data_IF_261154081959
#
_entry.id   IF_261154081959
#
_cell.length_a   1.000
_cell.length_b   1.000
_cell.length_c   1.000
_cell.angle_alpha   90.00
_cell.angle_beta   90.00
_cell.angle_gamma   90.00
#
_symmetry.space_group_name_H-M   'P 1'
#
loop_
_entity.id
_entity.type
_entity.pdbx_description
1 polymer ?
#
# COMPACT_ATOMS: atom_id res chain seq x y z
N UNK A 1 12.62 -24.64 -10.11
CA UNK A 1 11.55 -23.68 -9.48
C UNK A 1 11.23 -22.88 -11.50
N UNK A 2 10.39 -22.92 -11.65
CA UNK A 2 10.26 -22.04 -12.90
C UNK A 2 10.30 -20.25 -12.97
N UNK A 3 10.43 -19.25 -13.59
CA UNK A 3 10.50 -17.94 -13.21
C UNK A 3 9.05 -17.83 -12.55
N UNK A 4 7.67 -18.23 -12.77
CA UNK A 4 6.69 -17.87 -12.20
C UNK A 4 6.80 -18.34 -10.57
N UNK A 5 7.09 -19.92 -10.80
CA UNK A 5 7.36 -20.17 -9.29
C UNK A 5 7.39 -19.10 -8.36
N UNK A 6 9.53 -18.77 -8.93
CA UNK A 6 10.67 -17.93 -8.13
C UNK A 6 9.43 -16.25 -7.88
N UNK A 7 8.72 -15.65 -8.62
CA UNK A 7 7.97 -14.59 -8.24
C UNK A 7 6.85 -14.84 -7.41
N UNK A 8 6.08 -15.71 -7.51
CA UNK A 8 5.09 -15.95 -6.29
C UNK A 8 5.60 -16.53 -5.33
N UNK A 9 6.41 -17.33 -5.14
CA UNK A 9 7.37 -17.81 -3.67
C UNK A 9 8.05 -16.02 -3.31
N UNK A 10 8.87 -15.53 -3.67
CA UNK A 10 9.22 -14.19 -3.27
C UNK A 10 8.36 -13.18 -2.66
N UNK A 11 7.21 -12.71 -3.58
CA UNK A 11 5.82 -12.30 -3.34
C UNK A 11 5.48 -12.45 -1.99
N UNK A 12 4.90 -13.88 -1.91
CA UNK A 12 4.44 -14.37 -0.66
C UNK A 12 5.63 -14.50 0.88
N UNK A 13 6.74 -14.51 0.38
CA UNK A 13 8.02 -14.95 1.58
C UNK A 13 7.71 -13.14 2.23
N UNK A 14 8.35 -12.00 0.97
CA UNK A 14 8.10 -10.69 1.32
C UNK A 14 7.08 -10.51 1.76
N UNK A 15 5.36 -10.63 1.85
CA UNK A 15 4.34 -10.69 3.04
C UNK A 15 4.54 -11.17 4.07
N UNK A 16 4.66 -12.68 3.76
CA UNK A 16 5.20 -13.15 5.39
C UNK A 16 6.18 -12.42 6.35
N UNK A 17 7.42 -12.03 5.49
CA UNK A 17 8.66 -11.24 6.30
C UNK A 17 8.29 -10.32 7.14
N UNK A 18 6.98 -9.20 6.08
CA UNK A 18 6.55 -8.01 7.02
C UNK A 18 5.70 -8.54 8.02
N UNK A 19 4.67 -9.43 7.88
CA UNK A 19 3.86 -10.01 8.78
C UNK A 19 4.67 -9.74 10.08
N UNK A 20 5.78 -10.98 10.08
CA UNK A 20 6.53 -11.13 11.19
C UNK A 20 6.82 -10.22 11.75
N UNK A 21 7.99 -9.24 10.71
CA UNK A 21 7.97 -8.01 11.36
C UNK A 21 6.77 -7.52 12.42
N UNK A 22 5.58 -6.85 11.93
CA UNK A 22 5.00 -6.27 12.21
C UNK A 22 3.84 -6.98 13.53
N UNK A 23 4.23 -8.20 13.08
CA UNK A 23 3.58 -8.99 14.25
C UNK A 23 4.38 -9.25 15.58
N UNK A 24 5.54 -9.50 15.03
CA UNK A 24 6.71 -10.47 16.04
C UNK A 24 7.71 -9.15 16.73
N UNK A 25 8.06 -8.95 15.79
CA UNK A 25 9.34 -8.01 16.41
C UNK A 25 8.87 -6.60 16.92
N UNK A 26 7.93 -6.12 16.14
CA UNK A 26 7.15 -4.73 16.47
C UNK A 26 8.49 -3.72 16.89
N UNK A 27 9.18 -3.19 15.87
CA UNK A 27 10.51 -2.66 16.15
C UNK A 27 9.61 -0.98 15.87
N UNK A 28 10.40 0.04 16.29
CA UNK A 28 9.58 1.03 16.16
C UNK A 28 9.30 1.45 14.07
N UNK A 29 8.77 2.27 13.86
CA UNK A 29 8.35 2.51 12.34
C UNK A 29 9.62 3.19 11.30
N UNK A 30 10.67 3.92 11.85
CA UNK A 30 11.78 4.07 11.26
C UNK A 30 12.41 2.58 10.57
N UNK A 31 12.54 1.45 11.71
CA UNK A 31 13.35 0.39 11.21
C UNK A 31 12.50 -0.69 10.66
N UNK A 32 11.10 -0.59 10.88
CA UNK A 32 10.12 -1.29 9.77
C UNK A 32 9.91 -1.00 8.18
N UNK A 33 10.57 0.80 8.45
CA UNK A 33 10.53 1.42 6.68
C UNK A 33 12.24 0.84 6.34
N UNK A 34 12.51 1.15 6.88
CA UNK A 34 14.05 0.49 6.55
C UNK A 34 14.07 -1.11 6.24
N UNK A 35 13.34 -2.26 6.84
CA UNK A 35 13.43 -3.52 6.05
C UNK A 35 12.42 -3.45 5.08
N UNK A 36 11.42 -2.81 5.15
CA UNK A 36 10.66 -2.58 3.89
C UNK A 36 11.13 -2.18 2.67
N UNK A 37 11.68 -1.14 2.87
CA UNK A 37 12.70 -0.63 1.63
C UNK A 37 13.65 -1.95 1.22
N UNK A 38 14.32 -2.26 2.01
CA UNK A 38 15.78 -3.23 1.66
C UNK A 38 15.11 -4.71 0.82
N UNK A 39 13.95 -4.60 2.01
CA UNK A 39 12.95 -6.35 1.25
C UNK A 39 12.25 -6.15 -0.12
N UNK A 40 11.77 -5.05 -0.17
CA UNK A 40 10.80 -4.76 -1.39
C UNK A 40 12.15 -4.35 -2.58
N UNK A 41 12.20 -3.23 -2.61
CA UNK A 41 13.89 -2.72 -3.75
C UNK A 41 14.74 -4.22 -3.82
N UNK A 42 15.61 -4.70 -2.96
CA UNK A 42 15.74 -6.04 -3.31
C UNK A 42 15.30 -7.15 -3.85
N UNK A 43 14.24 -7.60 -3.28
CA UNK A 43 13.67 -8.41 -4.40
C UNK A 43 13.14 -8.18 -5.37
N UNK A 44 12.88 -7.11 -6.15
CA UNK A 44 12.51 -6.52 -7.45
C UNK A 44 13.59 -6.45 -7.76
N UNK A 45 14.58 -6.17 -7.14
CA UNK A 45 16.10 -6.18 -8.27
C UNK A 45 16.74 -7.69 -8.39
N UNK A 46 16.49 -8.18 -7.26
CA UNK A 46 17.07 -9.78 -7.19
C UNK A 46 16.33 -10.47 -8.77
N UNK A 47 15.05 -10.33 -9.21
CA UNK A 47 14.25 -10.59 -10.13
C UNK A 47 14.63 -9.87 -11.17
N UNK A 48 15.90 -9.02 -11.11
CA UNK A 48 16.04 -8.54 -12.41
C UNK A 48 14.68 -7.54 -13.40
N UNK A 49 13.71 -6.86 -12.32
CA UNK A 49 12.51 -6.34 -13.25
C UNK A 49 13.08 -4.70 -13.60
N UNK A 50 12.85 -4.15 -14.84
CA UNK A 50 13.70 -3.13 -14.78
C UNK A 50 12.46 -2.29 -16.20
N UNK A 51 12.74 -1.01 -16.04
CA UNK A 51 11.89 -0.16 -17.06
C UNK A 51 10.82 -0.13 -16.84
N UNK A 52 10.25 -0.04 -15.47
CA UNK A 52 8.95 0.45 -15.03
C UNK A 52 8.27 1.90 -14.62
N UNK A 53 9.25 3.06 -14.84
CA UNK A 53 9.46 3.90 -14.68
C UNK A 53 8.69 5.11 -15.78
N UNK A 54 7.85 4.61 -16.88
CA UNK A 54 7.77 5.07 -17.79
C UNK A 54 6.93 6.23 -17.84
N UNK A 55 6.19 7.40 -18.40
CA UNK A 55 5.51 8.08 -18.61
C UNK A 55 4.13 7.85 -18.97
N UNK A 56 4.06 7.17 -19.93
CA UNK A 56 2.45 6.59 -20.30
C UNK A 56 1.64 6.51 -19.16
N UNK A 57 0.62 6.84 -19.45
CA UNK A 57 -1.04 7.27 -18.53
C UNK A 57 -0.36 7.92 -17.42
N UNK A 58 0.96 9.07 -17.39
CA UNK A 58 0.36 9.78 -16.00
C UNK A 58 -0.37 10.90 -15.85
N UNK A 59 -1.35 11.28 -16.73
CA UNK A 59 -2.21 12.12 -16.47
C UNK A 59 -3.88 11.02 -16.19
N UNK A 60 -3.70 9.66 -16.38
CA UNK A 60 -4.93 9.72 -15.77
C UNK A 60 -4.81 9.14 -14.19
N UNK A 61 -2.95 8.86 -13.92
CA UNK A 61 -2.88 8.11 -12.78
C UNK A 61 -3.11 9.02 -11.49
N UNK A 62 -2.83 10.83 -11.96
CA UNK A 62 -3.23 11.83 -11.20
C UNK A 62 -4.67 12.41 -10.91
N UNK A 63 -5.57 12.01 -12.31
CA UNK A 63 -6.77 12.10 -12.17
C UNK A 63 -7.81 11.02 -11.33
N UNK A 64 -7.01 10.12 -11.57
CA UNK A 64 -7.96 8.80 -10.64
C UNK A 64 -7.18 8.90 -8.65
N UNK A 65 -6.07 9.63 -8.94
CA UNK A 65 -5.18 9.71 -7.18
C UNK A 65 -6.07 11.01 -7.07
N UNK A 66 -6.57 11.86 -7.68
CA UNK A 66 -7.41 13.14 -7.31
C UNK A 66 -8.85 12.56 -6.75
N UNK A 67 -9.38 11.97 -7.44
CA UNK A 67 -10.73 10.65 -7.64
C UNK A 67 -10.76 9.99 -6.43
N UNK A 68 -9.74 9.34 -5.58
CA UNK A 68 -9.38 8.46 -5.12
C UNK A 68 -10.14 9.27 -3.67
N UNK A 69 -8.72 10.37 -3.84
CA UNK A 69 -8.59 10.98 -2.63
C UNK A 69 -9.93 11.72 -2.31
N UNK A 70 -10.95 12.42 -2.87
CA UNK A 70 -12.04 12.86 -2.71
C UNK A 70 -13.25 11.56 -2.47
N UNK A 71 -13.12 10.78 -2.98
CA UNK A 71 -14.07 9.60 -2.56
C UNK A 71 -13.47 9.27 -0.79
N UNK A 72 -12.18 8.62 -0.64
CA UNK A 72 -11.89 8.27 0.78
C UNK A 72 -12.58 9.29 1.88
N UNK A 73 -12.20 11.26 1.39
CA UNK A 73 -12.48 12.28 2.64
C UNK A 73 -14.06 12.17 2.65
N UNK A 74 -14.71 12.23 1.16
CA UNK A 74 -16.12 11.82 1.58
C UNK A 74 -16.63 10.27 2.37
N UNK A 75 -16.02 9.25 2.18
CA UNK A 75 -16.23 8.33 2.89
C UNK A 75 -15.97 8.54 4.39
N UNK A 76 -14.82 9.00 4.52
CA UNK A 76 -14.78 9.54 6.01
C UNK A 76 -15.27 10.52 6.74
N UNK A 77 -16.16 11.60 6.12
CA UNK A 77 -17.23 12.47 6.77
C UNK A 77 -18.75 11.70 6.76
N UNK A 78 -18.35 10.76 6.08
CA UNK A 78 -19.82 9.80 6.19
C UNK A 78 -20.21 8.58 7.58
N UNK A 79 -18.53 8.40 7.68
CA UNK A 79 -18.36 7.04 8.57
C UNK A 79 -17.74 7.52 9.66
N UNK A 80 -17.65 8.93 9.52
CA UNK A 80 -16.74 9.82 11.17
C UNK A 80 -17.71 9.30 12.68
N UNK A 81 -19.09 9.07 12.40
CA UNK A 81 -19.72 8.78 13.49
C UNK A 81 -19.23 7.38 14.04
N UNK A 82 -19.12 6.36 13.71
CA UNK A 82 -18.72 5.23 13.79
C UNK A 82 -16.92 4.67 13.97
N UNK A 83 -16.20 5.88 14.25
CA UNK A 83 -14.51 6.08 13.95
C UNK A 83 -14.32 6.45 15.29
N UNK A 84 -13.54 5.91 15.90
CA UNK A 84 -13.07 6.05 17.45
C UNK A 84 -11.52 6.60 16.57
N UNK A 85 -11.30 7.74 16.83
CA UNK A 85 -10.16 8.72 15.98
C UNK A 85 -9.16 9.08 17.53
N UNK A 86 -9.52 8.70 18.60
CA UNK A 86 -9.00 8.95 20.04
C UNK A 86 -8.05 7.58 20.01
N UNK A 87 -9.26 6.37 20.17
CA UNK A 87 -8.41 5.03 20.15
C UNK A 87 -7.22 4.70 19.03
N UNK A 88 -7.62 5.33 17.73
CA UNK A 88 -6.85 5.19 16.53
C UNK A 88 -5.24 5.59 16.84
N UNK A 89 -5.42 7.30 17.22
CA UNK A 89 -4.36 8.16 17.68
C UNK A 89 -3.34 7.44 18.80
N UNK A 90 -4.48 6.97 20.12
CA UNK A 90 -3.35 6.08 20.53
C UNK A 90 -2.71 4.72 20.22
N UNK A 91 -3.75 3.97 19.29
CA UNK A 91 -2.78 2.70 18.28
C UNK A 91 -1.68 3.18 17.83
N UNK A 92 -1.32 4.47 16.95
CA UNK A 92 -0.30 4.95 16.34
C UNK A 92 0.68 5.26 16.94
N UNK A 93 0.58 5.90 18.38
CA UNK A 93 1.40 6.54 19.21
C UNK A 93 2.16 4.95 19.68
N UNK A 94 1.63 3.85 20.25
CA UNK A 94 2.01 2.93 20.90
C UNK A 94 2.41 2.01 20.13
N UNK A 95 1.81 1.78 19.07
CA UNK A 95 2.33 0.47 17.84
C UNK A 95 3.73 0.84 17.58
N UNK A 96 3.35 2.32 16.41
CA UNK A 96 4.30 3.06 15.37
C UNK A 96 5.26 4.35 16.12
N UNK A 97 4.72 4.54 16.93
CA UNK A 97 5.75 5.40 17.75
C UNK A 97 5.32 6.96 17.12
N UNK A 98 4.61 7.38 16.33
CA UNK A 98 3.75 7.96 15.49
C UNK A 98 3.30 9.01 16.25
N UNK A 99 3.56 10.18 16.56
CA UNK A 99 2.88 11.35 17.93
C UNK A 99 2.38 12.72 16.27
N UNK A 100 1.93 13.55 17.28
CA UNK A 100 1.65 14.99 16.48
C UNK A 100 2.82 15.65 16.01
N UNK A 101 4.49 15.42 16.82
CA UNK A 101 5.56 15.96 16.20
C UNK A 101 5.93 15.29 14.90
N UNK A 102 5.64 14.04 14.75
CA UNK A 102 6.64 13.42 13.78
C UNK A 102 5.45 12.90 12.32
N UNK A 103 3.92 13.42 12.44
CA UNK A 103 3.25 12.79 11.91
C UNK A 103 3.55 13.70 10.65
N UNK A 104 3.61 14.49 10.14
CA UNK A 104 4.06 15.00 8.73
C UNK A 104 4.93 14.60 8.23
N UNK A 105 5.99 13.93 8.60
CA UNK A 105 7.16 13.25 8.00
C UNK A 105 6.73 11.98 7.41
N UNK A 106 6.38 11.10 8.53
CA UNK A 106 5.29 10.13 8.15
C UNK A 106 4.83 10.03 7.61
N UNK A 107 3.92 10.99 7.22
CA UNK A 107 2.52 10.94 6.52
C UNK A 107 3.18 11.31 4.83
N UNK A 108 4.23 11.94 5.02
CA UNK A 108 5.16 12.19 3.34
C UNK A 108 5.63 11.22 2.81
N UNK A 109 6.26 10.36 3.76
CA UNK A 109 6.94 9.45 3.61
C UNK A 109 5.82 7.87 3.00
N UNK A 110 5.08 7.81 3.95
CA UNK A 110 3.98 6.55 3.48
C UNK A 110 3.05 7.26 2.11
N UNK A 111 2.74 8.38 2.30
CA UNK A 111 2.29 8.92 0.78
C UNK A 111 3.28 8.67 -0.51
N UNK A 112 4.42 8.41 -0.72
CA UNK A 112 5.31 8.68 -1.79
C UNK A 112 6.28 7.52 -1.98
N UNK A 113 7.27 7.30 -0.57
CA UNK A 113 8.27 6.23 -0.48
C UNK A 113 7.53 5.54 -0.42
N UNK A 114 6.41 5.16 0.73
CA UNK A 114 5.82 3.64 1.13
C UNK A 114 5.20 3.25 -0.05
N UNK A 115 4.15 3.89 -0.93
CA UNK A 115 3.26 3.77 -1.66
C UNK A 115 4.28 2.98 -2.76
N UNK A 116 5.50 4.19 -3.24
CA UNK A 116 6.03 3.20 -4.39
C UNK A 116 6.79 2.10 -4.00
N UNK A 117 7.57 2.07 -3.04
CA UNK A 117 7.70 0.27 -2.55
C UNK A 117 6.65 -0.49 -2.42
N UNK A 118 5.33 -0.32 -2.01
CA UNK A 118 4.01 -1.59 -2.51
C UNK A 118 4.04 -1.37 -3.98
N UNK A 119 4.02 -0.17 -4.69
CA UNK A 119 3.94 -0.58 -6.19
C UNK A 119 5.39 -1.44 -6.64
N UNK A 120 6.10 -1.00 -6.52
CA UNK A 120 7.47 -2.34 -6.98
C UNK A 120 7.24 -3.45 -6.59
N UNK A 121 6.56 -3.91 -5.65
CA UNK A 121 6.66 -5.05 -5.59
C UNK A 121 5.04 -5.63 -5.68
N UNK A 122 4.13 -4.58 -5.92
CA UNK A 122 2.81 -5.55 -6.18
C UNK A 122 2.49 -5.16 -7.81
N UNK A 123 2.95 -4.42 -8.25
CA UNK A 123 2.48 -3.97 -9.81
C UNK A 123 3.58 -4.38 -10.63
N UNK A 124 4.94 -3.76 -9.84
CA UNK A 124 6.06 -4.13 -11.21
C UNK A 124 6.63 -5.69 -10.54
N UNK A 125 6.82 -6.10 -9.74
CA UNK A 125 6.71 -7.33 -10.02
C UNK A 125 5.87 -9.06 -9.88
N UNK A 126 4.52 -8.41 -8.79
CA UNK A 126 3.43 -9.45 -8.79
C UNK A 126 2.35 -9.19 -9.83
N UNK A 127 2.45 -8.06 -10.84
CA UNK A 127 1.61 -8.30 -11.84
C UNK A 127 2.17 -7.72 -13.34
N UNK A 128 3.40 -6.85 -12.88
CA UNK A 128 3.66 -6.53 -14.50
C UNK A 128 4.79 -7.55 -15.29
N UNK A 129 5.73 -8.44 -14.21
CA UNK A 129 6.67 -9.10 -14.55
C UNK A 129 6.06 -10.86 -14.11
N UNK A 130 4.64 -11.01 -13.59
CA UNK A 130 4.31 -12.32 -13.22
C UNK A 130 3.59 -12.19 -14.51
N UNK A 131 2.60 -11.29 -15.11
CA UNK A 131 2.13 -11.62 -16.61
C UNK A 131 2.96 -11.99 -17.48
N UNK A 132 3.80 -12.12 -17.67
CA UNK A 132 4.64 -12.21 -18.46
C UNK A 132 4.99 -14.10 -19.12
N UNK A 133 4.58 -14.56 -17.93
CA UNK A 133 4.80 -16.10 -17.30
C UNK A 133 3.54 -16.57 -16.31
N UNK A 134 2.37 -16.04 -16.95
CA UNK A 134 1.05 -16.88 -16.54
C UNK A 134 -0.02 -15.73 -17.70
N UNK A 135 -1.37 -16.08 -16.95
CA UNK A 135 -2.38 -15.09 -17.80
C UNK A 135 -2.56 -13.92 -17.18
N UNK A 136 -2.68 -12.46 -17.52
CA UNK A 136 -3.01 -11.42 -17.39
C UNK A 136 -3.52 -11.13 -16.27
N UNK A 137 -5.42 -12.23 -16.01
CA UNK A 137 -5.88 -12.15 -15.11
C UNK A 137 -5.41 -12.78 -13.58
N UNK A 138 -4.89 -13.71 -13.51
CA UNK A 138 -3.98 -14.39 -12.45
C UNK A 138 -3.20 -13.51 -12.05
N UNK A 139 -2.53 -12.80 -13.14
CA UNK A 139 -1.40 -11.40 -12.24
C UNK A 139 -1.98 -10.67 -11.46
N UNK A 140 -3.09 -10.07 -12.03
CA UNK A 140 -3.94 -8.91 -11.62
C UNK A 140 -4.30 -9.11 -10.25
N UNK A 141 -5.58 -10.86 -10.56
CA UNK A 141 -6.06 -10.79 -9.14
C UNK A 141 -4.70 -11.36 -7.93
N UNK A 142 -3.98 -12.27 -8.14
CA UNK A 142 -2.92 -12.69 -7.35
C UNK A 142 -2.12 -11.27 -6.60
N UNK A 143 -1.58 -10.27 -7.56
CA UNK A 143 -1.50 -9.09 -7.41
C UNK A 143 -2.27 -8.22 -6.12
N UNK A 144 -3.35 -8.24 -6.58
CA UNK A 144 -4.13 -7.59 -5.51
C UNK A 144 -4.45 -8.03 -4.12
N UNK A 145 -4.57 -9.81 -4.12
CA UNK A 145 -4.99 -10.17 -2.98
C UNK A 145 -3.68 -10.32 -2.22
N UNK A 146 -2.55 -10.42 -3.05
CA UNK A 146 -1.31 -10.48 -1.96
C UNK A 146 -1.14 -8.77 -1.75
N UNK A 147 -1.35 -7.80 -2.38
CA UNK A 147 -1.53 -6.22 -1.76
C UNK A 147 -2.35 -6.40 -0.52
N UNK A 148 -3.81 -6.93 -0.50
CA UNK A 148 -4.85 -6.64 0.38
C UNK A 148 -4.55 -7.70 1.26
N UNK A 149 -3.70 -8.82 1.77
CA UNK A 149 -3.37 -10.31 2.36
C UNK A 149 -2.00 -9.16 3.58
N UNK A 150 -1.37 -8.00 2.51
CA UNK A 150 0.10 -7.65 3.18
C UNK A 150 -0.60 -6.31 4.55
N UNK A 151 -1.47 -5.82 4.27
CA UNK A 151 -2.31 -5.19 4.79
C UNK A 151 -2.98 -5.80 5.99
N UNK A 152 -3.21 -6.39 6.63
CA UNK A 152 -3.80 -7.58 7.34
C UNK A 152 -3.18 -7.43 8.94
N UNK A 153 -1.58 -7.63 8.66
CA UNK A 153 -1.13 -7.38 10.26
C UNK A 153 -1.04 -5.83 10.25
N UNK A 154 -1.27 -5.11 9.23
CA UNK A 154 -0.69 -3.80 9.74
C UNK A 154 -1.88 -3.55 10.02
N UNK A 155 -3.33 -3.64 9.78
CA UNK A 155 -4.53 -3.03 10.08
C UNK A 155 -5.28 -3.61 11.50
N UNK A 156 -4.31 -5.11 11.92
CA UNK A 156 -5.05 -5.61 13.06
C UNK A 156 -5.20 -4.60 13.97
N UNK A 157 -6.34 -4.89 14.37
CA UNK A 157 -6.69 -4.49 16.09
C UNK A 157 -6.90 -2.67 16.07
N UNK A 158 -6.91 -2.03 14.69
CA UNK A 158 -7.37 -1.03 14.39
C UNK A 158 -8.84 -0.50 14.48
N UNK A 159 -9.69 -1.53 13.56
CA UNK A 159 -10.79 -0.68 13.22
C UNK A 159 -12.01 -2.24 13.81
N UNK A 160 -13.02 -1.99 14.19
CA UNK A 160 -14.56 -2.83 14.32
C UNK A 160 -14.56 -3.69 13.20
N UNK A 161 -14.83 -5.00 13.54
CA UNK A 161 -14.41 -5.95 12.13
C UNK A 161 -15.39 -5.87 10.49
N UNK A 162 -16.58 -4.97 10.51
CA UNK A 162 -17.10 -4.74 9.31
C UNK A 162 -16.30 -3.15 8.64
N UNK A 163 -15.73 -2.12 9.20
CA UNK A 163 -14.80 -1.43 8.78
C UNK A 163 -13.31 -2.12 8.32
N UNK A 164 -12.76 -3.09 8.98
CA UNK A 164 -11.60 -3.87 8.34
C UNK A 164 -12.09 -4.24 7.37
N UNK A 165 -13.26 -5.46 7.18
CA UNK A 165 -13.92 -5.63 6.05
C UNK A 165 -13.78 -5.10 4.62
N UNK A 166 -14.91 -3.66 5.12
CA UNK A 166 -14.80 -2.72 3.99
C UNK A 166 -13.68 -2.28 3.49
N UNK A 167 -12.26 -1.94 4.85
CA UNK A 167 -11.03 -1.56 3.93
C UNK A 167 -10.03 -2.89 3.22
N UNK A 168 -10.08 -4.18 3.59
CA UNK A 168 -9.84 -5.57 3.26
C UNK A 168 -10.32 -4.96 1.45
N UNK A 169 -11.66 -5.05 1.44
CA UNK A 169 -12.29 -4.83 0.42
C UNK A 169 -11.45 -3.90 -0.68
N UNK A 170 -11.75 -2.54 -0.41
CA UNK A 170 -11.05 -1.55 -0.78
C UNK A 170 -10.08 -1.71 -1.35
N UNK A 171 -8.83 -2.27 -0.47
CA UNK A 171 -7.47 -2.73 -0.81
C UNK A 171 -7.85 -3.47 -1.96
N UNK A 172 -7.95 -4.34 -2.02
CA UNK A 172 -8.46 -5.89 -2.80
C UNK A 172 -8.95 -5.24 -4.33
N UNK A 173 -10.16 -4.19 -4.63
CA UNK A 173 -10.36 -3.36 -5.25
C UNK A 173 -9.45 -2.56 -6.22
N UNK A 174 -8.95 -1.84 -4.66
CA UNK A 174 -7.91 -0.50 -5.32
C UNK A 174 -6.64 -1.83 -5.96
N UNK A 175 -6.37 -2.28 -5.48
CA UNK A 175 -4.94 -3.36 -6.36
C UNK A 175 -5.25 -3.72 -7.63
N UNK A 176 -6.70 -4.23 -8.40
CA UNK A 176 -7.38 -4.80 -9.48
C UNK A 176 -7.28 -3.10 -10.50
N UNK A 177 -7.87 -2.11 -9.90
CA UNK A 177 -7.45 -0.96 -10.61
C UNK A 177 -6.07 -0.46 -10.82
N UNK A 178 -5.46 -0.51 -10.32
CA UNK A 178 -3.81 -0.18 -10.32
C UNK A 178 -2.90 -1.34 -11.19
N UNK A 179 -3.42 -2.06 -11.27
CA UNK A 179 -3.31 -3.18 -12.34
C UNK A 179 -3.46 -2.77 -13.41
N UNK A 180 -5.11 -2.39 -13.37
CA UNK A 180 -5.69 -2.04 -14.72
C UNK A 180 -4.73 -0.93 -15.54
N UNK A 181 -4.38 0.12 -14.15
CA UNK A 181 -3.93 1.49 -14.89
C UNK A 181 -2.21 1.47 -15.73
N UNK A 182 -1.61 0.43 -15.12
CA UNK A 182 -0.02 -0.45 -15.26
C UNK A 182 -0.19 -1.46 -16.65
N UNK A 183 -1.37 -1.91 -17.13
CA UNK A 183 -1.64 -2.46 -18.01
C UNK A 183 -0.59 -2.17 -19.51
N UNK A 184 -0.12 -0.83 -19.89
CA UNK A 184 0.38 -0.55 -20.86
C UNK A 184 2.44 -0.13 -20.41
N UNK A 185 2.37 -1.11 -19.15
CA UNK A 185 3.86 -1.87 -18.15
C UNK A 185 4.87 -0.08 -17.59
N UNK A 186 3.52 0.64 -17.21
CA UNK A 186 4.07 2.09 -16.72
C UNK A 186 3.71 1.60 -15.28
N UNK A 187 4.52 2.49 -13.97
CA UNK A 187 4.19 1.99 -12.83
C UNK A 187 3.61 3.39 -12.17
N UNK A 188 4.11 4.48 -12.34
CA UNK A 188 3.80 5.91 -12.52
C UNK A 188 2.23 6.03 -12.47
N UNK A 189 1.27 5.61 -13.17
CA UNK A 189 -0.46 6.12 -12.75
C UNK A 189 -0.86 5.14 -11.74
N UNK A 190 -0.30 4.32 -11.20
CA UNK A 190 -0.60 3.06 -10.07
C UNK A 190 -0.15 4.11 -9.10
N UNK A 191 1.33 4.31 -8.79
CA UNK A 191 1.63 5.22 -8.04
C UNK A 191 1.30 6.29 -7.69
N UNK A 192 0.77 7.23 -8.84
CA UNK A 192 0.14 8.66 -8.14
C UNK A 192 -0.64 8.21 -7.27
N UNK A 193 -1.85 7.43 -8.22
CA UNK A 193 -3.45 6.79 -7.50
C UNK A 193 -3.42 6.98 -6.34
N UNK A 194 -2.15 5.66 -6.03
CA UNK A 194 -1.74 5.30 -4.54
C UNK A 194 -1.39 6.12 -3.61
N UNK A 195 -0.64 7.28 -4.34
CA UNK A 195 -0.11 8.68 -2.98
C UNK A 195 -1.89 9.57 -2.75
N UNK A 196 -2.23 9.52 -3.94
CA UNK A 196 -3.42 9.91 -3.84
C UNK A 196 -4.66 9.41 -2.68
N UNK A 197 -4.64 8.20 -2.50
CA UNK A 197 -5.02 7.33 -1.56
C UNK A 197 -4.60 7.63 -0.42
N UNK A 198 -3.44 7.57 0.43
CA UNK A 198 -2.32 7.78 1.09
C UNK A 198 -2.58 8.90 1.56
N UNK A 199 -2.18 10.21 0.47
CA UNK A 199 -2.36 11.76 1.15
C UNK A 199 -3.76 11.99 1.88
N UNK A 200 -5.11 11.10 1.13
CA UNK A 200 -6.85 11.28 1.47
C UNK A 200 -6.47 10.98 2.97
N UNK A 201 -6.08 9.47 3.17
CA UNK A 201 -5.92 8.99 4.43
C UNK A 201 -5.19 9.75 5.43
N UNK A 202 -3.72 9.98 5.10
CA UNK A 202 -2.76 11.32 6.08
C UNK A 202 -3.78 12.35 6.24
N UNK A 203 -4.36 13.16 5.33
CA UNK A 203 -5.19 14.75 5.73
C UNK A 203 -6.09 13.90 6.80
N UNK A 204 -6.57 12.60 6.69
CA UNK A 204 -7.67 12.54 7.80
C UNK A 204 -6.67 12.41 9.59
N UNK A 205 -5.40 12.43 9.54
CA UNK A 205 -5.11 12.27 10.60
C UNK A 205 -4.21 13.08 10.65
N UNK A 206 -4.17 14.58 9.76
CA UNK A 206 -4.07 15.59 9.95
C UNK A 206 -5.04 16.24 11.50
N UNK A 207 -6.26 16.05 10.65
CA UNK A 207 -6.99 16.61 11.64
C UNK A 207 -7.05 15.45 13.02
N UNK A 208 -6.92 14.40 12.99
CA UNK A 208 -6.98 13.64 14.33
C UNK A 208 -6.14 14.33 14.96
N UNK A 209 -4.92 14.39 14.53
CA UNK A 209 -3.47 14.93 15.45
C UNK A 209 -3.73 16.84 15.65
N UNK A 210 -4.98 17.27 15.42
CA UNK A 210 -5.20 18.51 15.49
C UNK A 210 -3.83 19.22 14.65
N UNK A 211 -3.37 19.10 13.59
CA UNK A 211 -2.87 20.12 13.01
C UNK A 211 -2.79 21.02 12.08
N UNK A 212 -4.45 20.97 11.99
CA UNK A 212 -5.07 21.67 10.93
C UNK A 212 -5.77 22.68 12.31
#
# INVERSE_FOLDING_TARGET
MNRKQHILFAVILACLAIAFVETVIQPGYAVKSCIKLLLFTGTVYALGVRGLFRREGLGLGIALGGAIFTVILGAFFLCRPFLDLEAIAAGLLDKEGVSRENFLWVALYISFVNSLLEELLFRGLAYLELRKHTSEGFAAVFSAAAFAAYHIAILDGWFTWWVYGLCMTGLFLGGLIFSVLDRRGALLPSWLAHAGANLAINTIGLFMFGLF
#
